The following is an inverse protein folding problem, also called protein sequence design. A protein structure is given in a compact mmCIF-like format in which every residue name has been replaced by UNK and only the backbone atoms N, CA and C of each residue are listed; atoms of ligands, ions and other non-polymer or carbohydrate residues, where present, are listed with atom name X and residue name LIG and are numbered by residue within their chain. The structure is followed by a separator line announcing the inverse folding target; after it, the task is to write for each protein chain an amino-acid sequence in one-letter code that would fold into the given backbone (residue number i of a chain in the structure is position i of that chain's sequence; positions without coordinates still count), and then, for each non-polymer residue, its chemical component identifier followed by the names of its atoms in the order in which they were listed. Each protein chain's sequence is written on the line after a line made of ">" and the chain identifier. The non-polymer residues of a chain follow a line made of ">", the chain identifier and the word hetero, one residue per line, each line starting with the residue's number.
data_IF_986169963383
#
_entry.id   IF_986169963383
#
_cell.length_a   1.000
_cell.length_b   1.000
_cell.length_c   1.000
_cell.angle_alpha   90.00
_cell.angle_beta   90.00
_cell.angle_gamma   90.00
#
_symmetry.space_group_name_H-M   'P 1'
#
loop_
_entity.id
_entity.type
_entity.pdbx_description
1 polymer ?
#
# COMPACT_ATOMS: atom_id res chain seq x y z
N UNK A 1 27.20 45.08 -44.08
CA UNK A 1 26.56 44.04 -45.15
C UNK A 1 26.71 42.40 -44.90
N UNK A 2 25.94 41.75 -44.25
CA UNK A 2 25.96 40.48 -44.52
C UNK A 2 24.55 40.34 -44.26
N UNK A 3 24.08 39.30 -45.48
CA UNK A 3 22.19 39.03 -45.19
C UNK A 3 22.30 37.81 -44.43
N UNK A 4 21.71 36.98 -43.29
CA UNK A 4 21.29 36.13 -42.87
C UNK A 4 20.08 35.66 -43.47
N UNK A 5 20.21 34.76 -44.20
CA UNK A 5 19.45 33.58 -44.98
C UNK A 5 18.56 33.29 -43.73
N UNK A 6 17.24 32.81 -43.68
CA UNK A 6 16.42 32.29 -42.95
C UNK A 6 16.25 30.83 -43.96
N UNK A 7 16.11 29.41 -43.48
CA UNK A 7 15.87 28.50 -44.11
C UNK A 7 14.37 28.75 -43.16
N UNK A 8 13.24 28.36 -44.53
CA UNK A 8 12.07 27.72 -44.22
C UNK A 8 12.10 26.52 -44.25
N UNK A 9 11.61 25.82 -43.11
CA UNK A 9 10.90 24.27 -42.91
C UNK A 9 9.51 24.26 -43.45
N UNK A 10 9.79 23.59 -44.43
CA UNK A 10 8.30 23.14 -44.88
C UNK A 10 7.60 22.25 -44.06
N UNK A 11 6.07 22.20 -43.70
CA UNK A 11 5.61 21.07 -42.69
C UNK A 11 4.75 20.70 -44.05
N UNK A 12 5.32 19.60 -44.54
CA UNK A 12 4.52 18.49 -45.31
C UNK A 12 4.00 17.46 -45.18
N UNK A 13 2.97 16.52 -44.31
CA UNK A 13 2.53 14.84 -45.01
C UNK A 13 3.06 14.52 -43.14
N UNK A 14 2.02 14.65 -42.34
CA UNK A 14 1.33 13.26 -41.17
C UNK A 14 0.14 13.06 -41.72
N UNK A 15 0.19 12.04 -42.14
CA UNK A 15 -0.52 11.46 -43.02
C UNK A 15 -1.35 10.51 -41.44
N UNK A 16 -2.83 11.18 -40.85
CA UNK A 16 -3.40 10.04 -39.90
C UNK A 16 -4.21 9.12 -40.28
N UNK A 17 -4.35 7.56 -40.17
CA UNK A 17 -5.08 6.60 -40.24
C UNK A 17 -6.74 7.30 -40.18
N UNK A 18 -7.35 7.41 -40.53
CA UNK A 18 -8.95 7.10 -40.25
C UNK A 18 -9.23 5.44 -39.91
N UNK A 19 -9.88 5.48 -38.61
CA UNK A 19 -10.45 4.32 -38.62
C UNK A 19 -11.70 4.61 -38.79
N UNK A 20 -12.42 3.78 -39.81
CA UNK A 20 -13.85 3.83 -40.03
C UNK A 20 -14.52 2.53 -39.40
N UNK A 21 -15.69 2.73 -39.16
CA UNK A 21 -15.75 1.80 -38.14
C UNK A 21 -17.20 0.94 -39.21
N UNK A 22 -17.43 -0.24 -39.34
CA UNK A 22 -17.32 -1.69 -40.06
C UNK A 22 -18.66 -2.00 -39.67
N UNK A 23 -19.94 -1.40 -40.31
CA UNK A 23 -21.32 -1.72 -40.10
C UNK A 23 -21.55 -3.10 -40.30
N UNK A 24 -22.57 -4.24 -40.07
CA UNK A 24 -23.13 -5.75 -40.26
C UNK A 24 -23.28 -6.06 -39.45
N UNK A 25 -24.51 -5.62 -39.00
CA UNK A 25 -25.51 -6.65 -38.73
C UNK A 25 -25.83 -7.87 -38.17
N UNK A 26 -26.26 -8.01 -36.92
CA UNK A 26 -27.05 -8.96 -36.34
C UNK A 26 -28.14 -8.35 -35.12
N UNK A 27 -29.26 -7.77 -36.25
CA UNK A 27 -30.38 -7.94 -35.19
C UNK A 27 -30.71 -9.63 -34.39
N UNK A 28 -31.43 -9.98 -33.19
CA UNK A 28 -32.31 -10.01 -33.17
C UNK A 28 -32.63 -9.89 -31.10
N UNK A 29 -33.90 -9.36 -31.06
CA UNK A 29 -34.48 -9.76 -29.29
C UNK A 29 -33.96 -9.56 -28.17
N UNK A 30 -34.60 -7.84 -27.94
CA UNK A 30 -35.81 -7.89 -26.88
C UNK A 30 -36.02 -6.57 -26.82
N UNK A 31 -37.01 -6.06 -27.10
CA UNK A 31 -38.13 -5.04 -27.39
C UNK A 31 -38.73 -4.75 -25.90
N UNK A 32 -38.56 -3.47 -25.12
CA UNK A 32 -39.15 -3.04 -24.40
C UNK A 32 -38.95 -1.61 -23.88
N UNK A 33 -39.81 -1.13 -24.89
CA UNK A 33 -40.18 0.20 -25.33
C UNK A 33 -41.83 0.32 -24.38
N UNK A 34 -42.57 0.78 -24.04
CA UNK A 34 -43.62 1.50 -23.80
C UNK A 34 -44.20 1.63 -22.29
N UNK A 35 -44.29 2.39 -21.25
CA UNK A 35 -44.94 3.23 -20.25
C UNK A 35 -44.53 4.30 -20.08
N UNK A 36 -45.21 5.32 -20.46
CA UNK A 36 -44.58 6.92 -19.99
C UNK A 36 -46.30 7.21 -20.30
N UNK A 37 -46.52 7.19 -18.75
CA UNK A 37 -47.79 7.19 -18.34
C UNK A 37 -47.41 8.48 -17.39
N UNK A 38 -48.38 9.86 -17.53
CA UNK A 38 -48.11 10.87 -16.58
C UNK A 38 -48.84 10.75 -15.67
N UNK A 39 -48.25 10.66 -13.91
CA UNK A 39 -48.36 10.73 -12.77
C UNK A 39 -48.42 12.25 -12.80
N UNK A 40 -49.43 12.88 -12.31
CA UNK A 40 -49.43 14.38 -11.17
C UNK A 40 -48.79 14.07 -10.06
N UNK A 41 -47.88 14.97 -9.91
CA UNK A 41 -47.33 15.48 -8.42
C UNK A 41 -48.30 16.35 -7.88
N UNK A 42 -49.29 15.07 -6.92
CA UNK A 42 -50.15 16.09 -6.29
C UNK A 42 -49.19 16.76 -4.69
N UNK A 43 -49.19 17.79 -4.62
CA UNK A 43 -48.53 18.30 -3.21
C UNK A 43 -49.20 17.92 -2.16
N UNK A 44 -48.51 17.06 -1.43
CA UNK A 44 -48.88 16.47 0.12
C UNK A 44 -47.67 17.70 1.01
N UNK A 45 -48.05 18.30 1.67
CA UNK A 45 -47.74 19.19 2.89
C UNK A 45 -48.05 17.94 4.25
N UNK A 46 -46.69 17.26 4.00
CA UNK A 46 -46.60 16.56 5.69
C UNK A 46 -46.52 17.67 6.03
N UNK A 47 -46.62 18.01 7.45
CA UNK A 47 -46.21 18.71 8.60
C UNK A 47 -45.97 17.52 9.40
N UNK A 48 -44.47 17.69 9.51
CA UNK A 48 -43.69 16.44 10.60
C UNK A 48 -43.64 17.88 12.13
N UNK A 49 -45.08 17.22 12.55
CA UNK A 49 -45.38 17.83 14.22
C UNK A 49 -44.07 16.84 14.73
N UNK A 50 -43.01 17.83 14.97
CA UNK A 50 -42.27 17.36 16.25
C UNK A 50 -43.13 16.92 17.53
N UNK A 51 -43.21 15.88 17.79
CA UNK A 51 -43.97 15.55 19.26
C UNK A 51 -42.87 15.60 20.39
N UNK A 52 -43.40 16.36 21.03
CA UNK A 52 -42.55 16.15 22.15
C UNK A 52 -42.29 14.86 22.98
N UNK A 53 -41.56 14.43 22.95
CA UNK A 53 -40.54 13.49 23.79
C UNK A 53 -41.76 13.33 25.50
N UNK A 54 -42.79 12.66 25.46
CA UNK A 54 -43.27 12.05 26.74
C UNK A 54 -42.22 11.53 27.60
N UNK A 55 -41.47 12.16 28.52
CA UNK A 55 -40.74 12.25 29.60
C UNK A 55 -42.15 11.03 30.37
N UNK A 56 -41.26 9.72 30.04
CA UNK A 56 -42.18 8.44 30.92
C UNK A 56 -41.06 8.46 32.05
N UNK A 57 -41.65 9.03 32.87
CA UNK A 57 -41.94 9.12 34.55
C UNK A 57 -41.96 7.41 35.03
N UNK A 58 -40.74 7.06 34.68
CA UNK A 58 -40.55 5.17 35.42
C UNK A 58 -40.63 5.55 36.31
N UNK A 59 -42.01 5.37 37.36
CA UNK A 59 -42.68 5.20 38.48
C UNK A 59 -41.15 4.04 39.09
N UNK A 60 -41.00 4.45 40.28
CA UNK A 60 -39.93 3.66 41.03
C UNK A 60 -40.73 2.42 41.53
N UNK A 61 -40.35 0.97 40.62
CA UNK A 61 -39.86 0.13 41.09
C UNK A 61 -39.10 -0.19 41.95
N UNK A 62 -38.86 0.13 42.96
CA UNK A 62 -37.93 -0.13 43.51
C UNK A 62 -37.88 -1.17 44.60
N UNK A 63 -37.25 -2.28 43.19
CA UNK A 63 -36.90 -3.13 43.56
C UNK A 63 -35.47 -3.45 44.92
N UNK A 64 -35.90 -4.06 45.38
CA UNK A 64 -34.66 -3.64 46.88
C UNK A 64 -34.33 -4.98 47.01
N UNK A 65 -33.28 -4.91 46.24
CA UNK A 65 -32.02 -5.92 46.05
C UNK A 65 -31.59 -6.23 47.70
N UNK A 66 -31.66 -7.54 47.65
CA UNK A 66 -30.53 -7.85 49.12
C UNK A 66 -29.64 -7.21 49.27
N UNK A 67 -29.24 -6.53 50.31
CA UNK A 67 -28.16 -6.06 50.21
C UNK A 67 -26.75 -7.02 50.18
N UNK A 68 -25.52 -6.36 49.49
CA UNK A 68 -24.55 -7.77 49.07
C UNK A 68 -24.13 -8.26 50.37
N UNK A 69 -23.61 -9.45 50.21
CA UNK A 69 -23.37 -9.96 51.47
C UNK A 69 -21.40 -10.05 51.18
N UNK A 70 -21.29 -9.57 52.68
CA UNK A 70 -20.04 -9.05 53.17
C UNK A 70 -18.84 -10.20 51.97
N UNK A 71 -19.56 -11.46 51.97
CA UNK A 71 -18.14 -12.40 51.34
C UNK A 71 -18.13 -11.62 49.96
N UNK A 72 -19.33 -11.38 49.10
CA UNK A 72 -18.97 -11.08 47.76
C UNK A 72 -18.00 -10.03 47.57
N UNK A 73 -18.16 -8.97 48.44
CA UNK A 73 -16.98 -7.82 48.19
C UNK A 73 -15.65 -8.01 48.61
N UNK A 74 -15.28 -9.48 49.12
CA UNK A 74 -14.05 -9.59 49.43
C UNK A 74 -13.74 -10.76 47.94
N UNK A 75 -14.45 -11.27 47.64
CA UNK A 75 -14.15 -12.22 46.01
C UNK A 75 -13.63 -10.80 45.21
N UNK A 76 -14.38 -10.01 45.19
CA UNK A 76 -13.97 -9.00 43.85
C UNK A 76 -12.51 -7.94 44.27
N UNK A 77 -12.22 -7.74 45.80
CA UNK A 77 -10.89 -7.39 45.46
C UNK A 77 -9.95 -8.49 45.32
N UNK A 78 -10.15 -9.71 45.49
CA UNK A 78 -8.79 -10.66 45.66
C UNK A 78 -8.25 -10.56 44.12
N UNK A 79 -9.14 -10.43 42.89
CA UNK A 79 -8.84 -10.60 41.67
C UNK A 79 -7.90 -9.64 41.29
N UNK A 80 -8.29 -8.48 41.29
CA UNK A 80 -6.99 -7.27 40.80
C UNK A 80 -5.63 -7.75 41.44
N UNK A 81 -5.31 -8.38 43.03
CA UNK A 81 -4.15 -8.51 43.34
C UNK A 81 -3.57 -10.07 42.22
N UNK A 82 -4.19 -10.84 41.96
CA UNK A 82 -3.45 -12.22 40.93
C UNK A 82 -3.01 -11.22 39.83
N UNK A 83 -3.89 -10.58 39.12
CA UNK A 83 -3.83 -9.99 37.68
C UNK A 83 -2.25 -8.99 38.17
N UNK A 84 -2.56 -8.36 39.15
CA UNK A 84 -1.11 -7.40 38.99
C UNK A 84 0.24 -8.04 39.12
N UNK A 85 0.24 -9.53 39.96
CA UNK A 85 1.35 -10.10 40.18
C UNK A 85 1.98 -10.85 38.94
N UNK A 86 0.94 -11.63 37.93
CA UNK A 86 1.36 -11.51 36.62
C UNK A 86 1.87 -11.35 35.43
N UNK A 87 1.29 -9.80 35.77
CA UNK A 87 1.91 -8.92 35.49
C UNK A 87 3.26 -7.86 35.49
N UNK A 88 3.56 -8.61 36.97
CA UNK A 88 4.57 -8.04 37.54
C UNK A 88 5.54 -8.89 36.91
N UNK A 89 5.64 -10.10 36.99
CA UNK A 89 6.61 -10.99 36.98
C UNK A 89 6.53 -11.56 35.59
N UNK A 90 5.83 -11.14 34.46
CA UNK A 90 6.12 -10.79 33.15
C UNK A 90 6.49 -9.94 32.09
N UNK A 91 6.52 -8.58 33.17
CA UNK A 91 7.13 -7.64 32.57
C UNK A 91 8.97 -7.17 31.98
N UNK A 92 9.60 -7.87 33.18
CA UNK A 92 11.17 -8.14 32.65
C UNK A 92 11.24 -9.12 31.60
N UNK A 93 10.34 -9.85 31.15
CA UNK A 93 10.61 -10.89 30.17
C UNK A 93 10.46 -10.40 28.88
N UNK A 94 8.79 -9.55 28.99
CA UNK A 94 8.47 -8.54 27.69
C UNK A 94 9.78 -7.83 27.52
N UNK A 95 9.72 -6.79 28.58
CA UNK A 95 11.19 -5.66 28.26
C UNK A 95 12.17 -6.72 27.42
N UNK A 96 12.92 -8.04 27.98
CA UNK A 96 14.24 -8.02 26.77
C UNK A 96 13.71 -8.68 25.29
N UNK A 97 12.18 -8.89 25.25
CA UNK A 97 12.10 -9.11 24.10
C UNK A 97 11.91 -7.99 23.26
N UNK A 98 11.37 -6.98 24.11
CA UNK A 98 10.75 -5.67 23.31
C UNK A 98 11.92 -4.68 22.89
N UNK A 99 12.87 -4.57 23.74
CA UNK A 99 14.13 -4.00 24.03
C UNK A 99 15.23 -3.59 23.17
N UNK A 100 15.14 -4.88 21.87
CA UNK A 100 15.81 -4.51 20.94
C UNK A 100 14.63 -3.89 19.66
N UNK A 101 13.14 -3.86 19.86
CA UNK A 101 13.11 -3.27 19.11
C UNK A 101 13.01 -1.33 19.73
N UNK A 102 13.15 -1.83 20.45
CA UNK A 102 12.69 0.06 21.39
C UNK A 102 13.91 0.85 21.55
N UNK A 103 15.16 0.19 20.65
CA UNK A 103 16.62 1.01 20.76
C UNK A 103 16.31 1.86 19.56
N UNK A 104 15.97 3.57 19.72
CA UNK A 104 15.95 4.45 18.42
C UNK A 104 17.19 4.45 18.15
N UNK A 105 18.11 3.98 18.57
CA UNK A 105 19.71 4.34 18.51
C UNK A 105 20.48 3.13 18.25
N UNK A 106 19.97 1.57 17.94
CA UNK A 106 20.76 0.26 18.07
C UNK A 106 21.37 0.31 16.68
N UNK A 107 20.65 0.97 15.24
CA UNK A 107 21.44 0.78 14.29
C UNK A 107 22.38 1.52 13.06
N UNK A 108 22.50 2.33 13.74
CA UNK A 108 24.05 3.58 12.75
C UNK A 108 24.90 2.10 12.47
N UNK A 109 24.66 1.27 11.79
CA UNK A 109 26.27 0.71 10.88
C UNK A 109 26.87 1.61 10.11
N UNK A 110 27.44 2.43 10.56
CA UNK A 110 28.57 2.89 9.89
C UNK A 110 29.07 2.40 8.81
N UNK A 111 28.33 2.46 7.08
CA UNK A 111 28.93 2.71 6.05
C UNK A 111 27.95 3.29 5.09
N UNK A 112 26.55 3.37 5.19
CA UNK A 112 25.66 3.71 4.22
C UNK A 112 25.45 5.00 4.47
N UNK A 113 25.77 5.53 3.61
CA UNK A 113 25.01 6.89 3.62
C UNK A 113 23.40 7.48 2.91
N UNK A 114 22.73 6.64 3.08
CA UNK A 114 21.35 6.94 2.38
C UNK A 114 20.79 7.92 3.18
N UNK A 115 20.53 8.94 2.36
CA UNK A 115 19.84 10.59 2.60
C UNK A 115 18.11 10.14 2.15
N UNK A 116 17.82 9.60 2.52
CA UNK A 116 16.12 9.83 2.09
C UNK A 116 15.28 9.85 3.23
N UNK A 117 13.64 9.84 2.60
CA UNK A 117 13.01 9.43 3.90
C UNK A 117 12.66 8.28 4.24
N UNK A 118 13.45 7.13 3.56
CA UNK A 118 13.05 5.78 3.77
C UNK A 118 14.07 6.04 5.38
N UNK A 119 14.68 6.49 5.79
CA UNK A 119 15.15 6.66 7.38
C UNK A 119 13.83 6.92 8.39
N UNK A 120 13.11 7.69 7.63
CA UNK A 120 11.76 8.17 9.06
C UNK A 120 10.96 7.19 8.65
N UNK A 121 10.10 5.90 7.59
CA UNK A 121 9.58 5.42 7.74
C UNK A 121 9.62 4.03 9.01
N UNK A 122 10.54 3.74 9.12
CA UNK A 122 10.82 2.40 10.37
C UNK A 122 10.59 3.60 11.35
N UNK A 123 10.88 4.61 12.47
CA UNK A 123 10.68 5.43 13.28
C UNK A 123 9.34 5.68 13.55
N UNK A 124 8.80 6.07 12.22
CA UNK A 124 7.56 6.70 12.08
C UNK A 124 6.62 5.12 12.43
N UNK A 125 6.76 4.08 12.04
CA UNK A 125 6.45 2.66 12.04
C UNK A 125 6.07 2.10 13.69
N UNK A 126 7.25 2.65 14.41
CA UNK A 126 7.65 2.14 16.05
C UNK A 126 6.73 2.91 16.89
N UNK A 127 6.16 4.19 16.15
CA UNK A 127 5.64 5.23 17.25
C UNK A 127 4.38 4.33 16.69
N UNK A 128 3.74 3.85 15.41
CA UNK A 128 2.14 3.04 15.30
C UNK A 128 2.37 2.05 16.02
N UNK A 129 3.51 1.65 16.17
CA UNK A 129 3.46 -0.35 17.02
C UNK A 129 3.02 0.17 18.52
N UNK A 130 3.61 1.27 18.90
CA UNK A 130 3.51 1.44 20.50
C UNK A 130 2.03 2.03 20.57
N UNK A 131 1.48 3.09 19.82
CA UNK A 131 -0.10 3.39 19.69
C UNK A 131 -0.90 1.97 20.10
N UNK A 132 -0.59 0.76 19.29
CA UNK A 132 -1.40 -0.20 19.22
C UNK A 132 -1.21 -0.90 20.60
N UNK A 133 0.04 -1.34 20.93
CA UNK A 133 0.49 -1.63 22.36
C UNK A 133 -0.70 -1.06 23.35
N UNK A 134 -0.36 0.12 23.71
CA UNK A 134 -1.14 0.99 24.30
C UNK A 134 -2.85 0.71 23.94
N UNK A 135 -3.07 0.23 23.41
CA UNK A 135 -4.43 0.43 22.99
C UNK A 135 -4.84 -1.31 23.06
N UNK A 136 -3.58 -2.09 22.72
CA UNK A 136 -4.79 -3.43 22.90
C UNK A 136 -4.08 -3.32 24.66
N UNK A 137 -3.50 -2.75 25.52
CA UNK A 137 -3.60 -2.62 27.08
C UNK A 137 -4.90 -1.90 27.40
N UNK A 138 -5.47 -0.73 26.92
CA UNK A 138 -6.64 -0.32 27.36
C UNK A 138 -7.80 -1.45 27.35
N UNK A 139 -7.75 -1.69 26.16
CA UNK A 139 -8.90 -2.42 26.32
C UNK A 139 -8.75 -3.58 26.99
N UNK A 140 -7.50 -4.52 26.98
CA UNK A 140 -7.33 -5.59 28.38
C UNK A 140 -7.71 -4.61 29.56
N UNK A 141 -7.35 -3.66 29.94
CA UNK A 141 -7.71 -3.37 30.93
C UNK A 141 -9.55 -2.67 31.24
N UNK A 142 -9.96 -2.20 30.25
CA UNK A 142 -11.35 -2.23 30.17
C UNK A 142 -12.12 -3.51 30.12
N UNK A 143 -11.84 -4.41 30.21
CA UNK A 143 -12.74 -5.83 30.06
C UNK A 143 -13.91 -5.16 31.09
N UNK A 144 -13.69 -5.10 32.24
CA UNK A 144 -14.06 -5.27 33.97
C UNK A 144 -15.11 -4.11 33.81
N UNK A 145 -15.14 -3.08 32.95
CA UNK A 145 -16.42 -1.98 33.09
C UNK A 145 -17.72 -1.89 32.30
N UNK A 146 -18.48 -2.03 32.90
CA UNK A 146 -19.93 -2.21 32.27
C UNK A 146 -21.03 -0.97 31.04
N UNK A 147 -19.90 0.14 31.44
CA UNK A 147 -20.41 1.25 30.28
C UNK A 147 -19.53 1.26 29.27
N UNK A 148 -18.75 0.59 28.40
CA UNK A 148 -17.49 0.63 27.87
C UNK A 148 -17.73 0.06 26.73
N UNK A 149 -19.12 -1.08 26.14
CA UNK A 149 -18.95 -1.57 24.93
C UNK A 149 -18.63 -0.50 23.79
N UNK A 150 -19.20 0.65 24.12
CA UNK A 150 -19.19 0.93 22.22
C UNK A 150 -17.63 1.82 22.32
N UNK A 151 -17.15 2.14 22.84
CA UNK A 151 -15.58 2.96 22.84
C UNK A 151 -14.93 1.72 22.90
N UNK A 152 -14.77 0.38 23.57
CA UNK A 152 -13.92 -0.78 23.15
C UNK A 152 -14.07 -1.42 22.05
N UNK A 153 -15.60 -1.53 21.36
CA UNK A 153 -15.54 -2.22 20.18
C UNK A 153 -14.96 -1.40 18.78
N UNK A 154 -15.07 0.36 19.20
CA UNK A 154 -14.70 1.35 18.23
C UNK A 154 -12.77 1.26 18.42
N UNK A 155 -12.04 0.54 19.76
CA UNK A 155 -10.57 0.83 19.29
C UNK A 155 -10.17 -0.79 19.06
N UNK A 156 -11.19 -1.89 19.33
CA UNK A 156 -11.17 -3.59 18.49
C UNK A 156 -11.21 -3.21 17.00
N UNK A 157 -11.90 -2.67 16.60
CA UNK A 157 -12.21 -2.10 15.38
C UNK A 157 -10.74 -1.23 14.70
N UNK A 158 -10.88 -0.38 15.25
CA UNK A 158 -9.51 0.42 14.84
C UNK A 158 -8.29 -0.29 14.86
N UNK A 159 -7.66 -1.42 15.74
CA UNK A 159 -6.87 -2.49 15.79
C UNK A 159 -6.44 -3.38 14.56
N UNK A 160 -8.30 -3.65 13.94
CA UNK A 160 -8.35 -4.97 12.86
C UNK A 160 -8.17 -4.14 11.55
N UNK A 161 -8.81 -2.38 11.45
CA UNK A 161 -8.47 -1.85 10.54
C UNK A 161 -7.09 -1.65 10.01
N UNK A 162 -6.10 -1.78 10.88
CA UNK A 162 -5.20 -1.45 10.79
C UNK A 162 -4.13 -2.27 10.33
N UNK A 163 -3.29 -3.16 10.80
CA UNK A 163 -2.69 -4.28 10.30
C UNK A 163 -2.78 -5.35 9.41
N UNK A 164 -4.18 -6.28 10.10
CA UNK A 164 -4.78 -7.02 8.81
C UNK A 164 -5.51 -6.56 7.99
N UNK A 165 -5.64 -4.95 7.82
CA UNK A 165 -6.29 -4.85 6.47
C UNK A 165 -5.13 -4.73 5.79
N UNK A 166 -4.11 -4.04 6.08
CA UNK A 166 -2.81 -3.60 5.35
C UNK A 166 -2.19 -5.01 4.62
N UNK A 167 -2.55 -6.12 5.22
CA UNK A 167 -1.85 -7.30 5.08
C UNK A 167 -2.96 -8.06 3.87
N UNK A 168 -4.39 -7.86 4.27
CA UNK A 168 -5.43 -8.37 3.60
C UNK A 168 -5.04 -7.78 2.18
N UNK A 169 -4.83 -6.63 2.06
CA UNK A 169 -4.76 -5.66 0.63
C UNK A 169 -3.60 -6.34 -0.02
N UNK A 170 -2.75 -6.36 0.91
CA UNK A 170 -1.38 -6.84 -0.15
C UNK A 170 -1.37 -8.38 -0.17
N UNK A 171 -2.12 -8.98 0.24
CA UNK A 171 -2.37 -10.59 -0.15
C UNK A 171 -3.04 -10.06 -1.18
N UNK A 172 -4.00 -9.40 -1.74
CA UNK A 172 -4.99 -9.29 -2.90
C UNK A 172 -4.25 -8.64 -3.94
N UNK A 173 -2.83 -7.89 -3.98
CA UNK A 173 -2.20 -7.76 -4.32
C UNK A 173 -0.96 -8.71 -5.19
N UNK A 174 -0.58 -9.26 -4.02
CA UNK A 174 0.05 -10.76 -4.18
C UNK A 174 -0.51 -11.56 -5.21
N UNK A 175 -1.72 -11.72 -5.37
CA UNK A 175 -2.40 -12.93 -6.00
C UNK A 175 -2.50 -12.76 -7.57
N UNK A 176 -2.61 -11.04 -7.86
CA UNK A 176 -2.43 -10.98 -9.60
C UNK A 176 -0.95 -10.63 -9.66
N UNK A 177 0.21 -10.41 -8.95
CA UNK A 177 1.61 -9.87 -9.45
C UNK A 177 2.51 -10.80 -10.50
N UNK A 178 2.72 -10.76 -11.39
CA UNK A 178 3.58 -11.03 -11.99
C UNK A 178 4.10 -11.25 -11.64
N UNK A 179 5.13 -12.54 -11.64
CA UNK A 179 5.94 -13.35 -11.13
C UNK A 179 6.77 -13.96 -12.30
N UNK A 180 8.15 -13.82 -12.64
CA UNK A 180 8.90 -15.11 -13.33
C UNK A 180 9.57 -15.68 -12.55
N UNK A 181 9.73 -16.87 -13.40
CA UNK A 181 10.69 -17.99 -12.65
C UNK A 181 12.30 -18.09 -13.69
N UNK A 182 11.72 -17.89 -14.59
CA UNK A 182 12.61 -17.67 -15.82
C UNK A 182 12.71 -17.07 -16.10
N UNK A 183 14.06 -15.99 -16.69
CA UNK A 183 13.89 -14.66 -17.43
C UNK A 183 14.94 -14.95 -18.82
N UNK A 184 14.93 -15.21 -19.59
CA UNK A 184 15.35 -15.00 -21.14
C UNK A 184 15.89 -13.66 -21.65
N UNK A 185 17.06 -13.41 -21.70
CA UNK A 185 17.98 -12.65 -22.01
C UNK A 185 18.59 -12.64 -23.75
N UNK A 186 17.68 -11.67 -24.55
CA UNK A 186 18.25 -11.96 -26.22
C UNK A 186 18.86 -11.13 -26.68
N UNK A 187 20.20 -11.32 -27.07
CA UNK A 187 20.92 -10.31 -27.60
C UNK A 187 20.70 -10.16 -29.27
N UNK A 188 20.37 -8.44 -29.48
CA UNK A 188 20.02 -8.05 -30.80
C UNK A 188 21.14 -7.71 -31.66
N UNK A 189 21.99 -6.78 -30.95
CA UNK A 189 23.21 -6.03 -31.59
C UNK A 189 24.29 -6.16 -30.30
N UNK A 190 25.20 -6.00 -31.02
CA UNK A 190 26.86 -5.62 -30.25
C UNK A 190 27.34 -4.74 -30.65
N UNK A 191 28.31 -4.17 -30.41
CA UNK A 191 28.87 -2.28 -30.49
C UNK A 191 29.74 -2.77 -31.82
N UNK A 192 30.56 -3.96 -31.79
CA UNK A 192 32.12 -4.39 -32.70
C UNK A 192 31.50 -5.38 -33.73
N UNK A 193 30.09 -5.31 -34.36
CA UNK A 193 30.62 -6.18 -35.12
C UNK A 193 30.41 -7.23 -35.09
N UNK A 194 31.02 -7.84 -33.70
CA UNK A 194 31.33 -9.12 -33.16
C UNK A 194 29.78 -10.20 -33.94
N UNK A 195 29.64 -10.82 -34.06
CA UNK A 195 28.43 -12.00 -34.08
C UNK A 195 27.82 -12.46 -32.46
N UNK A 196 26.67 -12.02 -33.12
CA UNK A 196 26.00 -12.02 -31.11
C UNK A 196 25.84 -13.84 -30.36
N UNK A 197 26.29 -15.04 -31.97
CA UNK A 197 25.83 -15.55 -31.15
C UNK A 197 27.65 -16.77 -30.29
N UNK A 198 28.37 -15.68 -30.41
CA UNK A 198 29.62 -15.75 -29.83
C UNK A 198 29.94 -15.01 -28.33
N UNK A 199 29.04 -14.04 -28.27
CA UNK A 199 29.11 -13.31 -26.65
C UNK A 199 29.02 -13.75 -25.59
N UNK A 200 30.07 -13.03 -24.88
CA UNK A 200 29.80 -14.08 -23.29
C UNK A 200 29.31 -12.49 -22.38
N UNK A 201 28.74 -13.44 -21.25
CA UNK A 201 28.11 -12.41 -20.28
C UNK A 201 28.80 -12.55 -19.28
N UNK A 202 29.17 -11.82 -18.18
CA UNK A 202 29.81 -12.31 -16.98
C UNK A 202 28.86 -13.18 -15.88
N UNK A 203 27.62 -12.27 -15.48
CA UNK A 203 26.37 -12.37 -15.12
C UNK A 203 25.40 -11.55 -15.18
N UNK A 204 24.17 -11.78 -14.81
CA UNK A 204 23.42 -11.28 -14.66
C UNK A 204 22.82 -10.51 -13.62
N UNK A 205 22.63 -9.78 -12.77
CA UNK A 205 21.81 -9.68 -11.48
C UNK A 205 20.16 -8.75 -11.76
N UNK A 206 19.62 -10.00 -11.09
CA UNK A 206 18.29 -9.77 -10.95
C UNK A 206 17.51 -8.68 -10.09
N UNK A 207 16.91 -7.79 -10.06
CA UNK A 207 16.30 -7.18 -8.52
C UNK A 207 14.90 -7.34 -8.69
N UNK A 208 14.77 -7.19 -6.76
CA UNK A 208 13.29 -7.48 -6.68
C UNK A 208 12.79 -5.86 -6.59
N UNK A 209 10.96 -6.48 -5.99
CA UNK A 209 10.32 -5.13 -6.11
C UNK A 209 10.94 -4.18 -4.88
N UNK A 210 11.87 -4.83 -3.63
CA UNK A 210 12.86 -3.95 -3.04
C UNK A 210 13.85 -2.96 -3.29
N UNK A 211 13.96 -3.19 -4.37
CA UNK A 211 15.71 -2.86 -5.16
C UNK A 211 16.72 -3.66 -4.76
N UNK A 212 17.07 -4.85 -3.80
CA UNK A 212 17.80 -5.77 -3.46
C UNK A 212 17.74 -6.44 -4.71
N UNK A 213 19.15 -7.29 -5.01
CA UNK A 213 19.59 -7.88 -5.53
C UNK A 213 19.23 -9.39 -5.27
N UNK A 214 18.25 -9.97 -6.30
CA UNK A 214 18.34 -11.54 -5.95
C UNK A 214 19.76 -12.50 -5.99
N UNK A 215 19.91 -12.86 -4.77
CA UNK A 215 21.13 -13.49 -4.33
C UNK A 215 21.50 -14.76 -5.35
N UNK A 216 22.74 -14.80 -6.13
CA UNK A 216 23.45 -15.55 -6.78
C UNK A 216 22.91 -16.76 -6.77
N UNK A 217 23.07 -17.01 -5.10
CA UNK A 217 22.54 -18.59 -4.98
C UNK A 217 21.39 -19.54 -5.56
N UNK A 218 20.42 -18.30 -5.48
CA UNK A 218 19.11 -18.59 -6.21
C UNK A 218 19.06 -18.92 -7.37
N UNK A 219 20.25 -18.09 -8.21
CA UNK A 219 19.96 -18.47 -9.25
C UNK A 219 20.49 -18.75 -10.47
N UNK A 220 20.15 -19.64 -10.78
CA UNK A 220 20.65 -20.73 -12.46
C UNK A 220 21.37 -20.29 -13.44
N UNK A 221 21.99 -19.90 -13.99
CA UNK A 221 22.50 -19.65 -15.56
C UNK A 221 22.86 -20.17 -16.09
N UNK A 222 22.14 -20.38 -17.51
CA UNK A 222 22.45 -21.16 -18.86
C UNK A 222 22.40 -20.74 -19.83
N UNK A 223 23.24 -20.77 -21.07
CA UNK A 223 23.19 -20.28 -22.27
C UNK A 223 23.10 -21.40 -23.42
N UNK A 224 22.28 -20.76 -24.22
CA UNK A 224 21.81 -21.90 -25.33
C UNK A 224 22.05 -20.99 -26.92
N UNK A 225 23.27 -21.12 -27.30
CA UNK A 225 23.03 -20.21 -28.75
C UNK A 225 22.90 -18.74 -28.34
N UNK A 226 22.05 -17.63 -28.81
CA UNK A 226 21.74 -16.13 -28.66
C UNK A 226 21.21 -16.01 -27.17
N UNK A 227 20.69 -17.02 -26.58
CA UNK A 227 19.98 -16.82 -25.54
C UNK A 227 20.78 -17.33 -24.01
N UNK A 228 20.51 -16.00 -23.10
CA UNK A 228 20.81 -16.37 -21.70
C UNK A 228 19.77 -16.72 -20.78
N UNK A 229 19.49 -17.66 -20.41
CA UNK A 229 18.60 -18.18 -19.47
C UNK A 229 18.58 -17.81 -17.72
N UNK A 230 17.64 -17.25 -17.01
CA UNK A 230 18.40 -17.18 -15.46
C UNK A 230 17.17 -17.72 -14.89
N UNK A 231 17.28 -18.95 -14.15
CA UNK A 231 15.90 -19.46 -13.32
C UNK A 231 16.52 -19.21 -11.55
N UNK A 232 15.14 -18.70 -11.39
CA UNK A 232 15.11 -18.30 -10.46
C UNK A 232 14.52 -19.44 -9.23
N UNK A 233 15.50 -20.22 -8.61
CA UNK A 233 15.31 -21.69 -8.14
C UNK A 233 14.27 -21.56 -6.74
N UNK A 234 14.14 -20.23 -5.74
CA UNK A 234 13.21 -19.94 -4.92
C UNK A 234 11.83 -20.21 -5.06
N UNK A 235 11.43 -19.96 -6.43
CA UNK A 235 10.12 -20.12 -7.10
C UNK A 235 10.41 -18.68 -7.98
N UNK A 236 8.82 -18.89 -8.63
CA UNK A 236 8.59 -17.30 -9.17
C UNK A 236 8.39 -16.15 -8.54
N UNK A 237 9.55 -15.28 -8.73
CA UNK A 237 9.59 -13.96 -8.00
C UNK A 237 9.28 -12.49 -8.90
N UNK A 238 8.44 -11.35 -8.32
CA UNK A 238 8.85 -9.70 -9.28
C UNK A 238 10.02 -9.75 -9.50
N UNK A 239 10.69 -9.62 -10.79
CA UNK A 239 12.01 -9.30 -11.28
C UNK A 239 11.12 -7.83 -11.86
N UNK A 240 11.79 -6.65 -10.77
CA UNK A 240 11.56 -5.31 -11.25
C UNK A 240 12.74 -4.32 -12.20
N UNK A 241 14.30 -4.77 -11.84
CA UNK A 241 14.94 -4.55 -12.62
C UNK A 241 16.13 -5.35 -13.06
N UNK A 242 17.15 -5.09 -13.75
CA UNK A 242 17.97 -6.03 -13.88
C UNK A 242 19.59 -5.38 -14.05
N UNK A 243 20.56 -6.15 -13.64
CA UNK A 243 21.82 -4.78 -14.25
C UNK A 243 22.46 -6.27 -15.41
N UNK A 244 23.11 -6.13 -16.04
CA UNK A 244 23.75 -6.68 -17.10
C UNK A 244 25.24 -6.17 -17.04
N UNK A 245 26.25 -7.65 -16.53
CA UNK A 245 27.85 -7.26 -16.49
C UNK A 245 28.74 -7.97 -17.70
N UNK A 246 28.88 -7.33 -18.41
CA UNK A 246 29.83 -7.77 -19.34
C UNK A 246 31.25 -8.42 -18.71
N UNK A 247 31.46 -9.30 -19.69
CA UNK A 247 32.56 -9.89 -19.52
C UNK A 247 34.19 -8.92 -19.73
N UNK A 248 35.12 -8.75 -18.46
CA UNK A 248 35.97 -8.32 -18.26
C UNK A 248 37.03 -8.37 -19.15
N UNK A 249 37.41 -9.30 -19.86
CA UNK A 249 38.76 -9.66 -20.63
C UNK A 249 37.98 -9.49 -22.26
N UNK A 250 37.09 -9.00 -22.47
CA UNK A 250 36.40 -8.92 -24.11
C UNK A 250 36.69 -7.16 -23.77
N UNK A 251 37.10 -6.50 -24.90
CA UNK A 251 37.43 -5.08 -25.23
C UNK A 251 35.82 -4.20 -25.36
N UNK A 252 35.25 -3.17 -25.00
CA UNK A 252 34.50 -2.09 -25.16
C UNK A 252 33.09 -2.55 -26.89
N UNK A 253 34.25 -3.05 -27.55
CA UNK A 253 33.47 -3.30 -28.55
C UNK A 253 32.90 -4.44 -28.79
N UNK A 254 33.10 -5.32 -27.85
CA UNK A 254 32.03 -6.74 -27.34
C UNK A 254 31.07 -6.37 -26.58
N UNK A 255 30.73 -4.94 -26.15
CA UNK A 255 29.48 -4.87 -25.41
C UNK A 255 27.98 -4.94 -25.77
N UNK A 256 26.97 -5.33 -25.60
CA UNK A 256 25.58 -5.34 -26.36
C UNK A 256 25.34 -3.73 -26.08
N UNK A 257 24.21 -3.89 -27.33
CA UNK A 257 24.08 -2.11 -27.89
C UNK A 257 22.94 -2.49 -28.12
N UNK A 258 22.02 -3.60 -28.25
CA UNK A 258 20.37 -4.19 -28.13
C UNK A 258 20.00 -5.13 -27.85
N UNK A 259 19.46 -5.44 -26.70
CA UNK A 259 18.76 -6.76 -26.28
C UNK A 259 17.24 -6.26 -26.03
N UNK A 260 16.78 -8.46 -25.81
CA UNK A 260 15.34 -8.14 -25.67
C UNK A 260 15.52 -8.81 -24.00
N UNK A 261 14.24 -8.51 -23.47
CA UNK A 261 14.56 -9.11 -21.60
C UNK A 261 12.76 -10.15 -21.53
N UNK A 262 12.77 -11.38 -21.70
CA UNK A 262 11.67 -11.92 -21.46
C UNK A 262 11.19 -12.63 -20.56
N UNK A 263 10.41 -12.61 -19.70
CA UNK A 263 10.02 -13.24 -18.47
C UNK A 263 8.77 -14.56 -18.68
N UNK A 264 8.96 -15.95 -18.13
CA UNK A 264 8.19 -16.93 -18.20
C UNK A 264 7.83 -17.51 -16.57
N UNK A 265 6.86 -17.75 -16.76
CA UNK A 265 6.61 -18.80 -15.13
C UNK A 265 6.70 -19.99 -15.31
N UNK A 266 6.39 -20.49 -16.59
CA UNK A 266 6.28 -22.37 -17.16
C UNK A 266 7.51 -22.35 -17.90
N UNK A 267 8.42 -21.29 -18.19
CA UNK A 267 9.64 -21.62 -19.53
C UNK A 267 8.62 -22.32 -20.57
N UNK A 268 7.54 -21.83 -20.70
CA UNK A 268 7.17 -22.46 -22.00
C UNK A 268 6.51 -20.62 -22.90
N UNK A 269 5.59 -19.99 -21.96
CA UNK A 269 4.47 -18.82 -22.14
C UNK A 269 5.97 -17.89 -22.17
N UNK A 270 6.19 -16.62 -23.14
CA UNK A 270 7.65 -15.93 -22.54
C UNK A 270 6.48 -14.50 -22.90
N UNK A 271 6.45 -13.81 -22.05
CA UNK A 271 6.37 -12.21 -21.98
C UNK A 271 7.59 -11.21 -22.04
N UNK A 272 7.04 -9.86 -23.17
CA UNK A 272 8.09 -9.26 -22.89
C UNK A 272 8.60 -8.56 -21.86
N UNK A 273 9.31 -7.85 -21.10
CA UNK A 273 9.60 -7.14 -19.89
C UNK A 273 10.18 -6.40 -20.46
N UNK A 274 11.05 -6.11 -21.15
CA UNK A 274 11.91 -5.19 -21.43
C UNK A 274 12.59 -5.24 -23.43
N UNK A 275 12.66 -3.74 -23.60
CA UNK A 275 13.56 -3.58 -25.10
C UNK A 275 14.10 -2.72 -25.38
N UNK A 276 15.71 -3.23 -25.02
CA UNK A 276 16.74 -2.06 -24.87
C UNK A 276 17.14 -2.12 -26.94
N UNK A 277 16.51 -0.59 -27.02
CA UNK A 277 16.72 -0.60 -28.26
C UNK A 277 17.89 0.66 -29.26
N UNK A 278 18.83 1.17 -27.93
CA UNK A 278 19.62 2.06 -28.60
C UNK A 278 21.04 2.20 -27.67
N UNK A 279 22.01 3.11 -28.69
CA UNK A 279 23.24 3.50 -28.39
C UNK A 279 23.94 4.42 -27.03
N UNK A 280 22.95 4.71 -26.46
CA UNK A 280 23.05 5.56 -25.01
C UNK A 280 23.39 5.55 -23.73
N UNK A 281 23.72 3.83 -23.54
CA UNK A 281 24.20 2.96 -22.72
C UNK A 281 25.69 3.53 -22.48
N UNK A 282 25.78 3.74 -20.41
CA UNK A 282 26.59 4.03 -20.17
C UNK A 282 28.52 3.37 -20.20
N UNK A 283 28.72 4.27 -21.21
CA UNK A 283 30.17 3.61 -22.15
C UNK A 283 30.93 2.81 -20.48
N UNK A 284 30.51 3.11 -19.17
CA UNK A 284 31.75 2.66 -18.19
C UNK A 284 30.80 1.06 -17.88
N UNK A 285 32.01 -0.03 -18.13
CA UNK A 285 31.53 -0.92 -17.82
C UNK A 285 31.96 -1.00 -16.38
N UNK A 286 30.86 -2.21 -15.39
CA UNK A 286 30.47 -2.06 -14.48
C UNK A 286 29.46 -1.16 -13.69
N UNK A 287 28.58 -0.43 -14.61
CA UNK A 287 27.74 0.30 -14.78
C UNK A 287 26.54 -0.18 -14.20
N UNK A 288 25.57 -0.04 -13.64
CA UNK A 288 24.09 -0.95 -13.29
C UNK A 288 22.92 -0.45 -14.48
N UNK A 289 22.55 -1.06 -15.19
CA UNK A 289 21.96 -1.10 -16.37
C UNK A 289 20.52 -0.67 -15.79
N UNK A 290 19.62 -0.18 -16.66
CA UNK A 290 18.01 0.46 -16.57
C UNK A 290 16.97 -0.42 -15.31
N UNK A 291 16.45 0.13 -15.03
CA UNK A 291 15.64 -0.24 -14.00
C UNK A 291 14.15 -0.35 -15.22
N UNK A 292 13.72 -1.34 -15.50
CA UNK A 292 12.24 -1.68 -16.21
C UNK A 292 11.45 -0.58 -16.33
N UNK A 293 11.56 0.54 -17.33
CA UNK A 293 10.80 1.86 -17.39
C UNK A 293 9.29 1.62 -17.58
N UNK A 294 8.79 0.55 -17.54
CA UNK A 294 7.18 0.05 -18.11
C UNK A 294 7.22 -1.32 -18.03
N UNK A 295 6.48 -1.95 -16.30
CA UNK A 295 6.14 -3.12 -16.28
C UNK A 295 4.51 -2.85 -16.18
N UNK A 296 4.35 -1.89 -16.95
CA UNK A 296 2.74 -1.69 -16.58
C UNK A 296 1.92 -2.27 -18.00
N UNK A 297 2.68 -2.35 -18.87
CA UNK A 297 2.34 -3.28 -20.22
C UNK A 297 1.77 -4.56 -20.01
N UNK A 298 2.58 -5.47 -18.92
CA UNK A 298 2.08 -6.75 -18.75
C UNK A 298 0.40 -6.72 -18.12
N UNK A 299 -0.09 -7.06 -19.20
CA UNK A 299 -1.61 -7.42 -18.49
C UNK A 299 -2.20 -7.64 -17.21
N UNK A 300 -1.45 -8.76 -16.78
CA UNK A 300 -1.31 -9.23 -15.26
C UNK A 300 -1.35 -7.49 -13.86
N UNK A 301 0.13 -7.12 -14.88
CA UNK A 301 0.41 -6.30 -13.90
C UNK A 301 -0.40 -4.94 -13.48
N UNK A 302 -1.31 -4.68 -14.60
CA UNK A 302 -2.32 -3.62 -14.65
C UNK A 302 -3.47 -4.14 -13.72
N UNK A 303 -3.63 -5.32 -14.13
CA UNK A 303 -5.24 -5.94 -13.14
C UNK A 303 -4.97 -5.63 -11.40
N UNK A 304 -3.81 -6.01 -11.34
CA UNK A 304 -3.04 -5.95 -10.20
C UNK A 304 -2.88 -4.39 -9.12
N UNK A 305 -2.73 -3.92 -10.20
CA UNK A 305 -2.88 -2.74 -9.54
C UNK A 305 -3.63 -1.84 -9.68
N UNK A 306 -4.88 -2.34 -10.32
CA UNK A 306 -6.16 -1.71 -10.21
C UNK A 306 -6.88 -2.22 -8.85
N UNK A 307 -6.62 -3.77 -8.87
CA UNK A 307 -6.92 -4.92 -7.24
C UNK A 307 -7.00 -4.20 -5.74
N UNK A 308 -4.99 -3.79 -6.19
CA UNK A 308 -4.99 -2.95 -5.31
C UNK A 308 -5.11 -1.85 -4.76
N UNK A 309 -5.18 -0.70 -5.71
CA UNK A 309 -5.65 0.55 -5.52
C UNK A 309 -6.92 0.74 -5.40
N UNK A 310 -7.74 -0.06 -5.15
CA UNK A 310 -9.54 -0.39 -5.10
C UNK A 310 -9.75 -0.69 -3.58
N UNK A 311 -8.65 -2.12 -3.49
CA UNK A 311 -8.65 -2.35 -1.68
C UNK A 311 -8.05 -1.69 -0.93
N UNK A 312 -7.28 -0.63 -0.91
CA UNK A 312 -6.66 0.35 -0.55
C UNK A 312 -7.62 1.49 -0.48
N UNK A 313 -8.36 1.71 -1.77
CA UNK A 313 -9.42 3.09 -1.51
C UNK A 313 -9.92 2.12 -0.47
N UNK A 314 -11.34 1.14 -0.52
CA UNK A 314 -12.43 0.57 0.11
C UNK A 314 -11.65 0.85 1.38
N UNK A 315 -10.41 0.00 1.78
CA UNK A 315 -9.80 0.01 3.39
C UNK A 315 -9.55 1.65 3.54
N UNK A 316 -9.37 2.43 3.26
CA UNK A 316 -9.44 4.27 3.86
C UNK A 316 -10.26 4.66 3.94
N UNK A 317 -11.18 4.15 2.60
CA UNK A 317 -13.23 4.82 3.24
C UNK A 317 -13.97 3.75 4.79
N UNK A 318 -13.21 2.48 4.80
CA UNK A 318 -13.70 1.79 5.92
C UNK A 318 -13.19 2.66 6.94
N UNK A 319 -11.69 2.69 6.82
CA UNK A 319 -11.02 3.76 8.23
C UNK A 319 -11.59 5.04 8.55
N UNK A 320 -11.77 5.44 7.63
CA UNK A 320 -12.51 6.82 7.63
C UNK A 320 -13.77 7.19 8.51
N UNK A 321 -15.14 5.88 7.82
CA UNK A 321 -15.83 5.56 8.17
C UNK A 321 -15.75 5.34 10.01
N UNK A 322 -15.39 4.71 10.31
CA UNK A 322 -14.67 4.21 11.68
C UNK A 322 -14.41 5.08 12.66
N UNK A 323 -13.71 6.17 12.14
CA UNK A 323 -13.27 6.94 12.74
C UNK A 323 -13.99 8.20 12.83
N UNK A 324 -14.93 8.28 11.94
CA UNK A 324 -16.52 9.34 12.13
C UNK A 324 -17.28 8.43 12.88
N UNK A 325 -17.53 7.28 13.42
CA UNK A 325 -18.37 6.27 14.63
C UNK A 325 -17.63 6.70 15.68
N UNK A 326 -16.58 6.87 15.93
CA UNK A 326 -15.60 6.54 17.22
C UNK A 326 -15.64 8.09 17.26
N UNK A 327 -15.70 8.99 16.96
CA UNK A 327 -15.48 10.87 17.36
C UNK A 327 -17.14 11.26 17.92
N UNK A 328 -18.20 10.27 16.92
CA UNK A 328 -19.59 10.04 17.61
C UNK A 328 -19.92 9.95 19.03
N UNK A 329 -19.61 8.28 19.18
CA UNK A 329 -19.32 7.69 20.32
C UNK A 329 -18.08 8.12 21.64
N UNK A 330 -17.45 9.03 21.15
CA UNK A 330 -16.72 9.51 22.46
C UNK A 330 -17.22 10.76 22.63
N UNK A 331 -18.04 11.58 21.86
CA UNK A 331 -19.26 12.88 21.92
C UNK A 331 -20.09 12.64 22.84
N UNK A 332 -20.80 11.05 22.52
CA UNK A 332 -21.59 10.76 23.49
C UNK A 332 -21.61 10.39 24.90
N UNK A 333 -20.49 9.99 25.05
CA UNK A 333 -20.05 8.90 26.27
C UNK A 333 -19.68 9.86 27.25
N UNK A 334 -19.93 10.85 27.15
CA UNK A 334 -18.87 12.07 28.08
C UNK A 334 -19.22 11.99 29.95
N UNK A 335 -20.43 11.79 30.43
CA UNK A 335 -20.84 11.78 31.76
C UNK A 335 -20.64 10.51 32.44
N UNK A 336 -21.34 9.47 31.93
CA UNK A 336 -21.19 7.84 32.62
C UNK A 336 -19.47 7.06 32.14
N UNK A 337 -19.33 7.64 31.31
CA UNK A 337 -17.93 6.98 30.85
C UNK A 337 -16.54 7.11 31.19
N UNK A 338 -16.78 8.96 31.58
CA UNK A 338 -15.57 9.62 32.16
C UNK A 338 -14.99 8.94 33.67
N UNK A 339 -16.43 8.89 34.45
CA UNK A 339 -16.48 8.39 35.53
C UNK A 339 -15.85 6.71 35.89
N UNK A 340 -16.52 6.28 35.21
CA UNK A 340 -16.88 4.33 35.06
C UNK A 340 -15.26 4.24 34.72
N UNK A 341 -14.45 4.37 33.47
CA UNK A 341 -13.67 4.26 33.10
C UNK A 341 -12.69 5.40 32.44
N UNK A 342 -12.18 6.31 33.25
CA UNK A 342 -11.22 7.62 33.11
C UNK A 342 -10.42 7.00 31.87
N UNK A 343 -9.60 6.28 31.95
CA UNK A 343 -8.45 5.75 31.29
C UNK A 343 -8.90 5.17 29.67
N UNK A 344 -10.09 4.70 29.43
CA UNK A 344 -10.59 4.33 28.53
C UNK A 344 -10.84 5.42 27.21
N UNK A 345 -11.99 6.12 28.05
CA UNK A 345 -12.18 7.53 27.34
C UNK A 345 -11.10 8.53 27.07
N UNK A 346 -10.36 8.88 27.93
CA UNK A 346 -9.02 10.18 27.58
C UNK A 346 -8.17 9.19 26.51
N UNK A 347 -7.71 7.67 26.46
CA UNK A 347 -6.69 7.76 25.37
C UNK A 347 -7.72 7.49 24.20
N UNK A 348 -9.14 7.04 24.20
CA UNK A 348 -9.85 7.47 23.07
C UNK A 348 -10.38 8.46 22.36
N UNK A 349 -10.08 9.51 23.18
CA UNK A 349 -10.58 11.34 22.82
C UNK A 349 -8.85 11.63 22.74
N UNK A 350 -7.61 11.08 23.07
CA UNK A 350 -6.24 11.29 22.49
C UNK A 350 -6.04 11.09 20.94
N UNK A 351 -6.68 9.69 20.68
CA UNK A 351 -6.54 9.50 19.66
C UNK A 351 -6.96 10.33 18.28
N UNK A 352 -8.69 10.32 18.66
CA UNK A 352 -9.49 10.84 17.99
C UNK A 352 -9.00 12.46 17.46
N UNK A 353 -8.46 12.91 18.83
CA UNK A 353 -7.79 14.42 18.43
C UNK A 353 -6.50 14.33 17.88
N UNK A 354 -5.41 13.88 17.85
CA UNK A 354 -4.44 13.46 17.31
C UNK A 354 -4.54 12.47 15.44
N UNK A 355 -5.61 11.84 15.66
CA UNK A 355 -6.00 11.47 13.86
C UNK A 355 -6.37 12.80 13.19
N UNK A 356 -7.49 13.59 13.59
CA UNK A 356 -7.87 14.58 13.41
C UNK A 356 -7.43 15.86 13.32
N UNK A 357 -6.31 15.86 14.16
CA UNK A 357 -5.22 16.62 13.76
C UNK A 357 -4.60 16.69 12.42
N UNK A 358 -4.13 15.55 12.65
CA UNK A 358 -3.15 14.95 11.23
C UNK A 358 -3.70 14.94 10.00
N UNK A 359 -4.78 14.32 9.85
CA UNK A 359 -5.26 14.59 8.40
C UNK A 359 -5.68 15.45 8.26
N UNK A 360 -6.28 16.81 9.33
CA UNK A 360 -6.00 18.28 8.84
C UNK A 360 -5.24 18.78 7.99
N UNK A 361 -4.03 18.26 8.83
CA UNK A 361 -2.07 19.16 8.47
C UNK A 361 -1.89 18.17 7.26
N UNK A 362 -2.37 16.87 6.97
CA UNK A 362 -1.79 16.48 5.89
C UNK A 362 -2.84 16.87 4.73
N UNK A 363 -4.07 17.37 4.45
CA UNK A 363 -4.92 17.90 3.68
C UNK A 363 -4.73 18.96 3.13
N UNK A 364 -4.28 20.09 4.29
CA UNK A 364 -3.95 21.43 3.74
C UNK A 364 -2.75 21.48 3.34
N UNK A 365 -1.56 20.32 3.81
CA UNK A 365 -0.29 20.04 3.24
C UNK A 365 -0.67 19.62 1.82
N UNK A 366 -0.87 19.19 1.32
CA UNK A 366 -1.81 18.55 -0.02
C UNK A 366 -1.98 19.56 -1.12
N UNK A 367 -2.97 20.04 -0.72
CA UNK A 367 -3.60 21.73 -0.84
C UNK A 367 -2.79 23.03 -2.03
N UNK A 368 -1.75 23.00 -0.38
CA UNK A 368 -1.07 23.97 -0.33
C UNK A 368 0.49 23.51 -1.58
N UNK A 369 0.62 22.52 -1.61
CA UNK A 369 1.41 21.44 -3.05
C UNK A 369 0.94 21.79 -4.28
N UNK A 370 -0.34 21.04 -4.04
CA UNK A 370 -1.36 21.46 -5.40
C UNK A 370 -1.05 22.67 -6.12
N UNK A 371 -1.41 23.97 -5.25
CA UNK A 371 -1.32 25.40 -5.58
C UNK A 371 -0.44 25.80 -5.53
N UNK A 372 0.75 25.45 -5.10
CA UNK A 372 2.26 26.03 -5.45
C UNK A 372 2.60 25.07 -6.93
N UNK A 373 2.32 23.89 -7.03
CA UNK A 373 2.46 23.42 -8.61
C UNK A 373 1.77 24.20 -9.75
N UNK A 374 0.82 24.04 -9.63
CA UNK A 374 -0.05 25.09 -10.61
C UNK A 374 0.43 26.74 -10.66
N UNK A 375 1.12 27.11 -9.78
CA UNK A 375 1.26 28.54 -9.53
C UNK A 375 2.68 28.58 -10.47
N UNK A 376 3.38 27.54 -9.83
CA UNK A 376 4.71 27.52 -10.28
C UNK A 376 5.28 27.03 -12.01
N UNK A 377 4.27 25.77 -12.14
CA UNK A 377 4.01 25.16 -13.55
C UNK A 377 3.54 25.82 -14.72
N UNK A 378 2.82 27.05 -14.27
CA UNK A 378 2.79 27.74 -15.73
C UNK A 378 3.71 28.55 -16.50
N UNK A 379 4.83 28.03 -16.31
CA UNK A 379 5.93 28.44 -17.33
C UNK A 379 7.00 28.06 -18.07
N UNK A 380 6.26 26.72 -18.80
CA UNK A 380 6.92 25.45 -19.29
C UNK A 380 6.34 26.00 -20.93
#
# INVERSE_FOLDING_TARGET
>A
MHAKQLHEISLSEFVRPTCKPRHGELQSFLSLDSIGDKVALRGRHEDFLFAPCSRQTRADVLVKLPAPTQSMMQAVTAVPAMATSIIQAALPRIWTVVQPFLDPFSDEKEGDKETGWCKFIPRVLRVFYWSDVVTVATVAHSLYYVCDVPLRTWLIGGLLLGFPVTDLVHRVVMKDDPRTKVVRFTIKKIRGSADPDNFKLDTVVLYNRCGGAIHRSLVDERHEGNYWFVEIRDGPELVTAYQIVTHRIEGPECDPSSWVVEGSVDGVTWYMMDECSSESLPRQRETASQQFDDLMHLPDAQAAFRQGFLAEVAACAGSFAWLILGTSWVSAGTEACVDSAPYLWYWCYFLVVVLWSFLGTVTIGLITCAVAMIIVGGKT
#
